data_IF_797206785133
#
_entry.id   IF_797206785133
#
_cell.length_a   1.000
_cell.length_b   1.000
_cell.length_c   1.000
_cell.angle_alpha   90.00
_cell.angle_beta   90.00
_cell.angle_gamma   90.00
#
_symmetry.space_group_name_H-M   'P 1'
#
loop_
_entity.id
_entity.type
_entity.pdbx_description
1 polymer ?
#
# COMPACT_ATOMS: atom_id res chain seq x y z
N UNK A 1 4.73 27.16 -24.53
CA UNK A 1 4.18 26.23 -24.77
C UNK A 1 4.41 25.15 -23.95
N UNK A 2 3.58 24.46 -23.43
CA UNK A 2 3.92 23.62 -22.14
C UNK A 2 3.97 21.54 -22.88
N UNK A 3 3.68 21.58 -23.43
CA UNK A 3 3.67 20.56 -24.41
C UNK A 3 3.41 20.47 -26.27
N UNK A 4 3.75 19.65 -26.80
CA UNK A 4 3.60 19.55 -28.11
C UNK A 4 2.88 17.86 -28.04
N UNK A 5 1.27 18.21 -28.55
CA UNK A 5 0.81 16.31 -28.40
C UNK A 5 0.41 16.03 -29.37
N UNK A 6 0.19 14.82 -30.32
CA UNK A 6 -0.50 14.14 -31.18
C UNK A 6 -1.16 14.78 -31.89
N UNK A 7 -2.33 15.42 -31.23
CA UNK A 7 -2.91 16.43 -32.18
C UNK A 7 -2.89 17.98 -32.36
N UNK A 8 -2.26 18.43 -31.46
CA UNK A 8 -1.59 19.78 -31.32
C UNK A 8 -0.33 20.24 -30.66
N UNK A 9 -0.53 21.93 -30.39
CA UNK A 9 0.45 22.33 -29.50
C UNK A 9 -0.52 22.75 -28.12
N UNK A 10 0.03 22.83 -27.05
CA UNK A 10 -0.59 22.99 -25.87
C UNK A 10 0.35 24.13 -25.23
N UNK A 11 -0.82 25.92 -25.09
CA UNK A 11 0.00 26.39 -24.26
C UNK A 11 -0.85 26.73 -22.95
N UNK A 12 0.39 26.89 -22.34
CA UNK A 12 0.06 27.69 -20.76
C UNK A 12 -0.63 29.21 -21.09
N UNK A 13 -1.44 29.30 -20.92
CA UNK A 13 -2.73 31.10 -20.85
C UNK A 13 -2.70 31.33 -20.34
N UNK A 14 -2.63 32.97 -19.49
CA UNK A 14 -3.01 33.58 -18.11
C UNK A 14 -4.79 34.22 -19.01
N UNK A 15 -5.72 33.89 -18.21
CA UNK A 15 -7.29 34.42 -18.24
C UNK A 15 -6.76 35.93 -17.72
N UNK A 16 -7.18 36.65 -18.46
CA UNK A 16 -6.70 38.45 -18.31
C UNK A 16 -7.39 38.22 -16.84
N UNK A 17 -8.89 38.70 -16.81
CA UNK A 17 -9.32 39.30 -15.79
C UNK A 17 -9.67 38.35 -14.56
N UNK A 18 -9.64 37.02 -14.46
CA UNK A 18 -9.48 36.21 -13.43
C UNK A 18 -7.58 36.16 -12.93
N UNK A 19 -6.84 36.12 -13.82
CA UNK A 19 -5.69 35.96 -12.86
C UNK A 19 -5.25 34.67 -13.31
N UNK A 20 -5.79 34.02 -13.98
CA UNK A 20 -5.50 32.24 -13.32
C UNK A 20 -5.07 31.76 -14.88
N UNK A 21 -4.36 30.35 -14.46
CA UNK A 21 -3.63 29.78 -15.57
C UNK A 21 -4.84 28.92 -16.40
N UNK A 22 -4.60 28.54 -17.65
CA UNK A 22 -5.30 27.57 -18.45
C UNK A 22 -4.55 26.94 -19.60
N UNK A 23 -4.67 25.33 -19.65
CA UNK A 23 -3.97 24.95 -20.72
C UNK A 23 -5.03 24.86 -22.35
N UNK A 24 -4.42 25.74 -23.24
CA UNK A 24 -4.67 26.10 -24.51
C UNK A 24 -4.00 24.89 -25.62
N UNK A 25 -5.09 23.64 -26.00
CA UNK A 25 -4.88 23.08 -27.08
C UNK A 25 -5.66 23.71 -28.19
N UNK A 26 -4.42 24.30 -29.32
CA UNK A 26 -4.41 24.93 -30.40
C UNK A 26 -4.25 23.73 -31.29
N UNK A 27 -5.13 23.60 -32.63
CA UNK A 27 -4.97 22.94 -33.64
C UNK A 27 -5.40 23.55 -34.53
N UNK A 28 -4.87 23.82 -35.92
CA UNK A 28 -4.89 24.29 -37.39
C UNK A 28 -6.66 23.68 -38.23
N UNK A 29 -7.13 24.62 -38.63
CA UNK A 29 -8.69 23.87 -39.10
C UNK A 29 -8.00 23.05 -40.27
N UNK A 30 -6.99 23.61 -41.26
CA UNK A 30 -6.25 22.69 -42.25
C UNK A 30 -5.29 21.28 -42.35
N UNK A 31 -5.73 21.21 -41.02
CA UNK A 31 -5.35 19.97 -40.28
C UNK A 31 -5.55 19.08 -40.63
N UNK A 32 -6.10 17.89 -40.92
CA UNK A 32 -6.20 16.39 -41.07
C UNK A 32 -6.75 15.79 -39.30
N UNK A 33 -6.13 16.80 -38.35
CA UNK A 33 -6.82 16.26 -37.01
C UNK A 33 -7.63 17.10 -36.56
N UNK A 34 -7.78 18.21 -37.47
CA UNK A 34 -8.76 19.28 -37.03
C UNK A 34 -10.26 18.34 -36.54
N UNK A 35 -11.08 17.04 -37.31
CA UNK A 35 -11.91 16.60 -36.74
C UNK A 35 -11.96 15.35 -35.61
N UNK A 36 -11.00 15.14 -35.30
CA UNK A 36 -10.67 14.50 -34.23
C UNK A 36 -10.80 15.03 -32.86
N UNK A 37 -10.00 16.55 -33.38
CA UNK A 37 -9.98 17.84 -32.24
C UNK A 37 -11.19 18.19 -31.51
N UNK A 38 -12.51 18.42 -33.19
CA UNK A 38 -13.69 18.68 -32.58
C UNK A 38 -14.23 17.48 -31.81
N UNK A 39 -14.43 16.50 -32.21
CA UNK A 39 -14.81 15.17 -31.36
C UNK A 39 -14.24 14.88 -29.86
N UNK A 40 -13.03 15.24 -29.74
CA UNK A 40 -12.93 15.17 -28.54
C UNK A 40 -13.65 16.70 -27.56
N UNK A 41 -13.66 17.89 -28.40
CA UNK A 41 -14.07 18.80 -27.82
C UNK A 41 -15.08 18.67 -27.28
N UNK A 42 -16.10 17.93 -28.36
CA UNK A 42 -17.50 17.60 -27.88
C UNK A 42 -18.14 16.71 -26.85
N UNK A 43 -16.76 15.96 -26.99
CA UNK A 43 -16.98 14.49 -26.03
C UNK A 43 -16.71 14.83 -24.95
N UNK A 44 -16.05 15.66 -24.74
CA UNK A 44 -15.44 16.18 -23.09
C UNK A 44 -16.58 17.60 -22.38
N UNK A 45 -17.03 18.36 -23.41
CA UNK A 45 -17.62 19.34 -22.96
C UNK A 45 -18.80 19.31 -21.41
N UNK A 46 -19.22 17.78 -21.50
CA UNK A 46 -20.02 17.74 -20.78
C UNK A 46 -19.86 16.52 -19.63
N UNK A 47 -18.66 16.41 -19.55
CA UNK A 47 -17.91 15.20 -18.89
C UNK A 47 -17.74 16.20 -17.35
N UNK A 48 -17.63 15.57 -15.91
CA UNK A 48 -17.59 16.51 -15.03
C UNK A 48 -17.27 15.10 -13.95
N UNK A 49 -15.81 15.03 -13.92
CA UNK A 49 -15.54 13.78 -12.72
C UNK A 49 -13.61 14.55 -12.19
N UNK A 50 -13.87 14.57 -10.58
CA UNK A 50 -12.44 14.41 -10.42
C UNK A 50 -10.87 14.10 -11.15
N UNK A 51 -10.98 13.18 -11.64
CA UNK A 51 -10.22 12.53 -12.42
C UNK A 51 -10.39 12.66 -14.02
N UNK A 52 -10.95 13.81 -14.47
CA UNK A 52 -11.13 14.55 -15.74
C UNK A 52 -10.87 15.82 -15.95
N UNK A 53 -10.15 16.96 -16.87
CA UNK A 53 -9.58 17.76 -17.07
C UNK A 53 -11.14 18.76 -17.14
N UNK A 54 -11.45 19.80 -16.70
CA UNK A 54 -12.43 20.26 -16.61
C UNK A 54 -12.44 21.38 -17.91
N UNK A 55 -13.38 21.21 -19.32
CA UNK A 55 -13.51 22.45 -20.15
C UNK A 55 -13.97 23.98 -19.58
N UNK A 56 -13.19 25.02 -20.03
CA UNK A 56 -13.63 25.90 -19.67
C UNK A 56 -14.57 26.59 -20.85
N UNK A 57 -14.02 26.27 -22.65
CA UNK A 57 -14.14 27.14 -23.52
C UNK A 57 -14.36 25.94 -24.37
N UNK A 58 -14.65 26.03 -25.81
CA UNK A 58 -14.10 25.72 -27.01
C UNK A 58 -14.60 27.25 -27.93
N UNK A 59 -13.06 27.79 -28.48
CA UNK A 59 -13.35 29.30 -29.45
C UNK A 59 -12.39 28.39 -30.79
N UNK A 60 -12.78 29.22 -31.74
CA UNK A 60 -12.05 29.39 -32.98
C UNK A 60 -11.93 30.53 -33.97
N UNK A 61 -11.39 30.98 -34.35
CA UNK A 61 -10.58 31.62 -35.79
C UNK A 61 -10.41 31.16 -36.79
N UNK A 62 -10.16 31.76 -37.79
CA UNK A 62 -10.20 31.71 -39.07
C UNK A 62 -9.16 30.21 -39.70
N UNK A 63 -8.25 30.61 -38.50
CA UNK A 63 -7.25 29.26 -39.12
C UNK A 63 -7.42 27.95 -38.05
N UNK A 64 -7.46 28.08 -36.21
CA UNK A 64 -7.09 27.35 -35.92
C UNK A 64 -8.32 27.34 -34.99
N UNK A 65 -8.67 26.06 -34.07
CA UNK A 65 -9.67 25.77 -33.14
C UNK A 65 -8.94 25.69 -31.66
N UNK A 66 -9.48 26.08 -30.97
CA UNK A 66 -8.72 26.59 -29.13
C UNK A 66 -9.46 25.71 -28.23
N UNK A 67 -9.23 24.12 -27.38
CA UNK A 67 -10.28 23.95 -26.27
C UNK A 67 -9.16 24.59 -25.59
N UNK A 68 -9.71 25.13 -23.98
CA UNK A 68 -9.35 25.64 -23.13
C UNK A 68 -9.71 24.98 -21.84
N UNK A 69 -8.79 24.41 -20.86
CA UNK A 69 -9.12 23.51 -20.40
C UNK A 69 -7.96 24.02 -18.94
N UNK A 70 -8.75 23.31 -17.95
CA UNK A 70 -8.32 22.96 -16.29
C UNK A 70 -6.47 22.93 -16.97
N UNK A 71 -5.33 23.79 -16.36
CA UNK A 71 -4.16 23.84 -16.13
C UNK A 71 -3.90 23.01 -15.32
N UNK A 72 -3.32 21.50 -15.55
CA UNK A 72 -3.10 20.41 -14.37
C UNK A 72 -1.27 20.63 -13.99
N UNK A 73 -1.04 21.08 -12.45
CA UNK A 73 -0.28 20.70 -12.26
C UNK A 73 0.29 19.74 -11.65
N UNK A 74 1.20 18.89 -12.26
CA UNK A 74 1.71 17.26 -11.91
C UNK A 74 2.39 16.78 -12.78
N UNK A 75 3.08 15.35 -12.23
CA UNK A 75 3.99 14.97 -13.20
C UNK A 75 3.18 13.72 -14.01
N UNK A 76 3.61 12.83 -14.91
CA UNK A 76 3.06 11.76 -15.94
C UNK A 76 3.24 10.69 -15.12
N UNK A 77 2.08 9.80 -15.02
CA UNK A 77 2.65 8.42 -14.19
C UNK A 77 4.00 7.64 -14.77
N UNK A 78 4.14 7.81 -16.43
CA UNK A 78 5.62 7.75 -16.68
C UNK A 78 6.50 7.82 -16.28
N UNK A 79 6.73 9.67 -16.40
CA UNK A 79 7.75 10.04 -15.87
C UNK A 79 7.86 9.82 -13.77
N UNK A 80 6.89 9.08 -13.53
CA UNK A 80 7.23 9.00 -12.07
C UNK A 80 7.56 7.48 -11.94
N UNK A 81 7.37 6.73 -12.79
CA UNK A 81 7.37 5.42 -12.75
C UNK A 81 8.92 5.39 -13.46
N UNK A 82 9.30 6.70 -14.45
CA UNK A 82 10.79 6.29 -14.55
C UNK A 82 11.54 6.31 -13.24
N UNK A 83 11.29 7.41 -12.61
CA UNK A 83 12.19 7.58 -11.46
C UNK A 83 12.15 6.83 -10.33
N UNK A 84 10.82 6.16 -10.11
CA UNK A 84 10.79 5.63 -8.88
C UNK A 84 9.80 3.93 -8.83
N UNK A 85 10.23 3.59 -9.85
CA UNK A 85 9.38 2.26 -10.14
C UNK A 85 10.55 1.33 -9.06
N UNK A 86 10.06 -0.06 -8.69
CA UNK A 86 8.93 0.32 -8.56
C UNK A 86 7.85 0.98 -7.05
N UNK A 87 6.88 1.05 -7.86
CA UNK A 87 5.72 2.23 -6.92
C UNK A 87 5.57 1.50 -5.75
N UNK A 88 5.82 1.87 -4.76
CA UNK A 88 4.76 1.87 -3.43
C UNK A 88 3.20 0.91 -3.57
N UNK A 89 3.23 -0.36 -2.83
CA UNK A 89 1.61 -0.89 -2.90
C UNK A 89 0.49 -0.29 -2.93
N UNK A 90 0.81 0.85 -2.14
CA UNK A 90 -0.42 1.97 -1.48
C UNK A 90 -0.91 3.29 -2.69
N UNK A 91 0.07 3.27 -3.14
CA UNK A 91 0.06 4.32 -4.62
C UNK A 91 -0.15 3.71 -5.57
N UNK A 92 0.15 2.67 -5.93
CA UNK A 92 -0.49 1.16 -6.87
C UNK A 92 -1.84 1.33 -6.74
N UNK A 93 -2.24 1.34 -5.57
CA UNK A 93 -3.91 0.90 -5.31
C UNK A 93 -4.87 1.80 -5.55
N UNK A 94 -4.58 3.27 -4.78
CA UNK A 94 -4.65 4.37 -4.51
C UNK A 94 -5.00 4.81 -6.42
N UNK A 95 -3.49 5.32 -7.01
CA UNK A 95 -4.41 5.53 -8.40
C UNK A 95 -4.71 4.35 -9.16
N UNK A 96 -4.49 3.16 -9.03
CA UNK A 96 -5.74 2.14 -9.69
C UNK A 96 -7.17 2.38 -9.71
N UNK A 97 -7.65 2.81 -7.95
CA UNK A 97 -8.45 2.88 -7.95
C UNK A 97 -9.55 4.35 -8.49
N UNK A 98 -8.15 5.48 -8.48
CA UNK A 98 -8.67 6.50 -8.90
C UNK A 98 -8.77 6.65 -10.47
N UNK A 99 -8.20 5.79 -11.03
CA UNK A 99 -8.09 4.91 -12.89
C UNK A 99 -9.45 5.08 -12.93
N UNK A 100 -10.07 3.79 -12.01
CA UNK A 100 -11.63 3.01 -12.15
C UNK A 100 -12.56 3.89 -11.99
N UNK A 101 -12.31 5.05 -11.12
CA UNK A 101 -13.82 5.82 -10.90
C UNK A 101 -13.56 6.55 -12.44
N UNK A 102 -12.44 7.21 -12.79
CA UNK A 102 -12.90 8.08 -13.70
C UNK A 102 -13.04 6.79 -15.22
N UNK A 103 -12.66 5.99 -15.45
CA UNK A 103 -12.83 5.22 -16.42
C UNK A 103 -14.73 4.54 -16.26
N UNK A 104 -14.89 4.14 -14.95
CA UNK A 104 -16.42 3.95 -14.99
C UNK A 104 -17.10 5.21 -14.54
N UNK A 105 -17.13 6.72 -14.80
CA UNK A 105 -17.79 7.60 -15.49
C UNK A 105 -17.77 7.35 -16.25
N UNK A 106 -16.85 7.35 -17.35
CA UNK A 106 -16.74 7.90 -19.03
C UNK A 106 -17.78 6.84 -19.59
N UNK A 107 -17.94 4.92 -19.01
CA UNK A 107 -18.44 4.13 -19.35
C UNK A 107 -19.94 4.52 -18.84
N UNK A 108 -20.41 5.10 -18.03
CA UNK A 108 -22.02 5.59 -17.58
C UNK A 108 -22.43 6.63 -17.81
N UNK A 109 -21.23 8.00 -18.49
CA UNK A 109 -21.54 9.30 -18.94
C UNK A 109 -22.69 9.64 -19.63
N UNK A 110 -23.15 8.72 -20.47
CA UNK A 110 -24.32 8.81 -21.69
C UNK A 110 -24.88 8.16 -21.87
N UNK A 111 -25.76 8.10 -22.96
CA UNK A 111 -27.04 6.85 -23.83
C UNK A 111 -25.84 5.84 -23.84
N UNK A 112 -24.48 5.83 -24.29
CA UNK A 112 -23.80 4.63 -24.99
C UNK A 112 -22.30 4.92 -23.83
N UNK A 113 -21.41 3.86 -23.41
CA UNK A 113 -20.73 4.18 -22.92
C UNK A 113 -19.29 4.73 -23.71
N UNK A 114 -18.37 5.53 -22.81
CA UNK A 114 -17.90 6.07 -23.96
C UNK A 114 -16.72 5.26 -23.71
N UNK A 115 -15.52 4.99 -24.60
CA UNK A 115 -14.46 4.09 -24.63
C UNK A 115 -13.14 5.39 -24.30
N UNK A 116 -11.90 4.55 -23.38
CA UNK A 116 -10.84 5.40 -23.61
C UNK A 116 -10.14 5.01 -24.89
N UNK A 117 -9.90 4.06 -24.61
CA UNK A 117 -8.95 3.29 -26.14
C UNK A 117 -7.57 3.51 -25.59
N UNK A 118 -6.65 4.37 -25.07
CA UNK A 118 -5.65 4.80 -24.77
C UNK A 118 -4.99 5.25 -23.45
N UNK A 119 -5.34 4.55 -22.77
CA UNK A 119 -5.15 4.71 -21.22
C UNK A 119 -3.35 3.72 -21.01
N UNK A 120 -2.46 4.85 -20.83
CA UNK A 120 -1.50 4.47 -20.99
C UNK A 120 -0.65 5.63 -19.37
N UNK A 121 0.53 5.17 -19.05
CA UNK A 121 1.47 6.49 -18.23
C UNK A 121 1.32 7.62 -18.98
N UNK A 122 1.89 8.05 -20.03
CA UNK A 122 1.85 9.43 -20.05
C UNK A 122 0.64 10.17 -20.35
N UNK A 123 -0.49 9.74 -20.18
CA UNK A 123 -2.22 9.87 -20.30
C UNK A 123 -2.40 10.24 -18.87
N UNK A 124 -2.12 9.53 -17.96
CA UNK A 124 -1.90 9.93 -16.69
C UNK A 124 -1.30 10.95 -15.66
N UNK A 125 -1.56 12.04 -15.19
CA UNK A 125 -1.14 12.79 -14.46
C UNK A 125 -1.20 12.61 -12.66
N UNK A 126 -0.48 12.76 -12.35
CA UNK A 126 -0.69 13.18 -10.80
C UNK A 126 -0.53 14.09 -10.10
N UNK A 127 -1.51 15.08 -10.10
CA UNK A 127 -1.53 16.11 -9.24
C UNK A 127 -2.24 16.34 -8.01
N UNK A 128 -1.10 17.09 -7.45
CA UNK A 128 -0.82 16.45 -5.71
C UNK A 128 -1.32 14.91 -5.58
N UNK A 129 -2.70 14.89 -4.69
CA UNK A 129 -2.93 13.17 -5.26
C UNK A 129 -3.77 12.71 -5.61
N UNK A 130 -4.58 13.35 -6.57
CA UNK A 130 -5.17 12.82 -7.50
C UNK A 130 -4.72 12.52 -8.86
N UNK A 131 -5.30 11.36 -9.42
CA UNK A 131 -4.96 11.31 -10.97
C UNK A 131 -6.23 11.57 -12.08
N UNK A 132 -5.44 12.54 -12.98
CA UNK A 132 -6.23 13.01 -13.88
C UNK A 132 -5.88 12.63 -15.13
N UNK A 133 -6.60 12.04 -15.94
CA UNK A 133 -6.70 11.51 -17.41
C UNK A 133 -6.59 12.49 -18.32
N UNK A 134 -5.44 12.66 -19.12
CA UNK A 134 -5.82 13.21 -20.14
C UNK A 134 -5.11 13.04 -21.55
N UNK A 135 -5.58 13.67 -22.30
CA UNK A 135 -5.86 12.97 -24.25
C UNK A 135 -6.70 12.23 -24.04
N UNK A 136 -8.13 12.64 -25.10
CA UNK A 136 -9.14 11.82 -25.01
C UNK A 136 -9.29 11.64 -26.97
N UNK A 137 -8.18 12.00 -27.38
CA UNK A 137 -7.89 12.08 -28.55
C UNK A 137 -8.44 10.19 -29.77
N UNK A 138 -8.46 9.57 -28.62
CA UNK A 138 -8.65 8.40 -29.10
C UNK A 138 -10.48 7.90 -28.38
N UNK A 139 -11.13 8.71 -27.74
CA UNK A 139 -12.15 8.48 -26.86
C UNK A 139 -13.41 8.81 -28.04
N UNK A 140 -14.02 7.88 -27.69
CA UNK A 140 -15.41 7.41 -28.65
C UNK A 140 -16.57 6.76 -27.69
N UNK A 141 -17.82 6.59 -28.11
CA UNK A 141 -19.07 6.30 -27.87
C UNK A 141 -18.65 5.05 -28.20
N UNK A 142 -19.08 3.65 -27.69
CA UNK A 142 -19.02 2.37 -28.22
C UNK A 142 -19.50 2.42 -30.06
N UNK A 143 -20.81 2.64 -30.39
CA UNK A 143 -20.96 2.71 -31.55
C UNK A 143 -20.11 2.91 -32.38
N UNK A 144 -19.74 4.42 -31.96
CA UNK A 144 -18.80 5.00 -32.79
C UNK A 144 -17.03 4.59 -33.02
N UNK A 145 -17.17 3.58 -32.03
CA UNK A 145 -15.94 2.87 -31.99
C UNK A 145 -15.68 1.47 -32.87
N UNK A 146 -16.49 0.71 -32.73
CA UNK A 146 -16.77 -0.22 -33.47
C UNK A 146 -17.30 0.07 -34.86
N UNK A 147 -17.62 1.18 -35.53
CA UNK A 147 -17.86 1.46 -36.82
C UNK A 147 -16.40 2.04 -37.56
N UNK A 148 -15.75 2.41 -37.18
CA UNK A 148 -14.10 3.38 -37.07
C UNK A 148 -13.42 2.15 -37.73
N UNK A 149 -13.27 2.27 -39.14
CA UNK A 149 -12.33 1.11 -39.77
C UNK A 149 -10.77 1.66 -39.82
N UNK A 150 -10.71 1.96 -38.64
CA UNK A 150 -9.12 2.12 -37.88
C UNK A 150 -9.22 1.96 -36.58
N UNK A 151 -8.72 1.32 -35.85
CA UNK A 151 -8.33 0.83 -34.37
C UNK A 151 -6.83 1.94 -34.47
N UNK A 152 -7.18 2.15 -33.34
CA UNK A 152 -5.84 2.94 -32.77
C UNK A 152 -5.53 2.46 -30.97
N UNK A 153 -4.00 2.48 -30.45
CA UNK A 153 -3.77 1.84 -29.14
C UNK A 153 -2.28 2.14 -29.19
N UNK A 154 -1.78 1.84 -27.59
CA UNK A 154 -0.82 2.13 -27.60
C UNK A 154 -0.14 0.53 -27.19
N UNK A 155 1.24 0.17 -28.27
CA UNK A 155 1.97 -1.22 -28.24
C UNK A 155 2.12 -1.29 -26.43
N UNK A 156 1.90 -2.43 -25.78
CA UNK A 156 2.00 -2.69 -24.50
C UNK A 156 1.19 -2.81 -23.68
N UNK A 157 -0.24 -2.04 -24.02
CA UNK A 157 -1.36 -1.10 -23.36
C UNK A 157 -2.68 -1.69 -23.81
N UNK A 158 -2.51 -1.45 -25.60
CA UNK A 158 -3.77 -2.10 -25.96
C UNK A 158 -4.09 -3.36 -25.97
N UNK A 159 -5.71 -3.41 -25.73
CA UNK A 159 -5.84 -4.76 -25.54
C UNK A 159 -6.04 -5.32 -26.89
N UNK A 160 -6.03 -7.03 -26.89
CA UNK A 160 -5.88 -8.01 -27.91
C UNK A 160 -7.10 -7.59 -28.99
N UNK A 161 -8.41 -7.40 -29.01
CA UNK A 161 -9.25 -6.87 -29.68
C UNK A 161 -9.38 -5.79 -30.69
N UNK A 162 -8.19 -4.86 -30.08
CA UNK A 162 -8.06 -3.24 -31.12
C UNK A 162 -6.97 -3.88 -32.04
N UNK A 163 -6.56 -4.76 -32.16
CA UNK A 163 -5.75 -5.42 -32.97
C UNK A 163 -6.89 -5.89 -34.08
N UNK A 164 -7.52 -6.49 -33.58
CA UNK A 164 -8.62 -7.62 -34.29
C UNK A 164 -9.99 -7.14 -34.46
N UNK A 165 -9.97 -6.15 -36.17
CA UNK A 165 -11.30 -6.14 -36.34
C UNK A 165 -12.26 -6.61 -36.48
N UNK A 166 -12.24 -8.18 -36.18
CA UNK A 166 -13.45 -9.04 -36.45
C UNK A 166 -14.02 -9.46 -34.57
N UNK A 167 -13.63 -9.04 -33.78
CA UNK A 167 -14.01 -8.21 -32.89
C UNK A 167 -14.56 -7.27 -32.38
N UNK A 168 -15.75 -7.03 -31.31
CA UNK A 168 -16.09 -6.05 -31.25
C UNK A 168 -15.52 -5.28 -29.50
N UNK A 169 -15.22 -3.87 -29.42
CA UNK A 169 -14.45 -3.13 -28.59
C UNK A 169 -15.77 -2.82 -27.18
N UNK A 170 -15.95 -3.32 -25.94
CA UNK A 170 -16.43 -3.12 -25.32
C UNK A 170 -15.87 -2.29 -24.01
N UNK A 171 -16.61 -1.87 -23.14
CA UNK A 171 -15.96 -1.59 -21.92
C UNK A 171 -14.98 -1.78 -21.29
N UNK A 172 -14.73 -3.75 -21.57
CA UNK A 172 -13.59 -4.62 -20.68
C UNK A 172 -12.63 -4.14 -21.54
N UNK A 173 -12.19 -3.85 -22.50
CA UNK A 173 -11.14 -2.98 -23.61
C UNK A 173 -10.26 -1.78 -22.78
N UNK A 174 -10.78 -0.95 -22.34
CA UNK A 174 -10.14 0.11 -21.22
C UNK A 174 -9.85 -0.56 -20.26
N UNK A 175 -11.08 -1.72 -19.62
CA UNK A 175 -10.51 -2.81 -18.23
C UNK A 175 -9.11 -3.21 -18.16
N UNK A 176 -8.64 -3.87 -19.64
CA UNK A 176 -7.17 -4.27 -19.89
C UNK A 176 -5.93 -3.26 -20.00
N UNK A 177 -6.93 -2.46 -20.37
CA UNK A 177 -5.17 -1.46 -20.22
C UNK A 177 -5.41 -0.63 -18.51
N UNK A 178 -6.02 -0.82 -17.58
CA UNK A 178 -6.08 -0.45 -16.26
C UNK A 178 -5.09 -1.59 -16.06
N UNK A 179 -5.63 -3.07 -16.19
CA UNK A 179 -4.35 -4.32 -15.65
C UNK A 179 -2.99 -4.24 -16.48
N UNK A 180 -2.97 -3.52 -17.28
CA UNK A 180 -1.56 -2.95 -18.13
C UNK A 180 -0.45 -2.25 -17.24
N UNK A 181 -1.81 -0.98 -16.56
CA UNK A 181 -1.25 0.01 -16.07
C UNK A 181 -0.37 -0.56 -14.48
N UNK A 182 -1.60 -0.96 -13.95
CA UNK A 182 -1.23 -1.61 -12.95
C UNK A 182 0.17 -2.07 -12.56
N UNK A 183 -0.07 -3.49 -13.53
CA UNK A 183 1.21 -4.41 -14.09
C UNK A 183 2.45 -3.30 -13.75
N UNK A 184 2.44 -2.51 -15.07
CA UNK A 184 3.50 -1.44 -15.12
C UNK A 184 3.88 -0.55 -13.82
N UNK A 185 2.64 0.15 -13.28
CA UNK A 185 3.30 0.79 -12.09
C UNK A 185 4.40 0.16 -11.21
N UNK A 186 3.79 -0.98 -11.04
CA UNK A 186 4.61 -2.50 -10.28
C UNK A 186 5.79 -2.66 -10.67
N UNK A 187 5.91 -2.74 -11.97
CA UNK A 187 7.33 -3.50 -12.44
C UNK A 187 8.45 -2.50 -13.26
N UNK A 188 7.71 -1.73 -13.63
CA UNK A 188 8.24 -0.70 -14.59
C UNK A 188 8.08 -1.06 -15.79
N UNK A 189 7.45 -2.07 -16.50
CA UNK A 189 7.36 -2.90 -17.75
C UNK A 189 6.31 -3.19 -18.14
N UNK A 190 5.62 -3.40 -19.20
CA UNK A 190 4.62 -3.67 -19.65
C UNK A 190 4.26 -4.82 -19.66
N UNK A 191 3.25 -5.68 -19.48
CA UNK A 191 3.04 -7.01 -19.44
C UNK A 191 3.47 -7.99 -20.55
N UNK A 192 4.06 -8.97 -20.47
CA UNK A 192 4.22 -9.87 -21.56
C UNK A 192 3.24 -10.70 -21.73
N UNK A 193 3.01 -11.33 -23.04
CA UNK A 193 1.59 -11.74 -23.66
C UNK A 193 1.30 -13.23 -22.97
N UNK A 194 2.69 -13.45 -22.44
CA UNK A 194 2.05 -14.78 -21.63
C UNK A 194 2.35 -14.70 -20.26
N UNK A 195 2.29 -13.66 -19.18
CA UNK A 195 1.93 -14.15 -17.77
C UNK A 195 0.75 -14.77 -17.10
N UNK A 196 1.62 -15.33 -16.30
CA UNK A 196 0.35 -15.95 -15.63
C UNK A 196 0.16 -15.69 -14.20
N UNK A 197 -0.59 -15.61 -13.57
CA UNK A 197 -1.07 -15.49 -12.24
C UNK A 197 -0.10 -15.58 -11.25
N UNK A 198 0.63 -17.01 -11.08
CA UNK A 198 1.27 -17.50 -10.19
C UNK A 198 2.91 -16.73 -10.10
N UNK A 199 2.94 -16.19 -11.39
CA UNK A 199 4.18 -15.28 -11.85
C UNK A 199 4.11 -13.93 -11.78
N UNK A 200 2.65 -13.05 -12.03
CA UNK A 200 2.39 -12.17 -11.62
C UNK A 200 2.09 -11.57 -9.68
N UNK A 201 1.57 -12.76 -9.09
CA UNK A 201 1.68 -12.54 -7.52
C UNK A 201 2.94 -12.92 -7.04
N UNK A 202 3.91 -13.16 -7.47
CA UNK A 202 5.51 -13.07 -7.18
C UNK A 202 6.00 -11.73 -7.88
N UNK A 203 5.88 -11.09 -8.91
CA UNK A 203 6.34 -9.81 -9.24
C UNK A 203 5.10 -8.98 -8.81
N UNK A 204 4.56 -8.98 -7.91
CA UNK A 204 3.22 -8.21 -6.98
C UNK A 204 3.39 -8.39 -6.05
N UNK A 205 2.86 -7.68 -4.75
CA UNK A 205 2.78 -7.82 -3.51
C UNK A 205 2.30 -9.38 -2.73
N UNK A 206 1.14 -9.58 -3.48
CA UNK A 206 0.87 -11.12 -2.90
C UNK A 206 -0.45 -11.94 -4.33
N UNK A 207 -0.52 -13.11 -4.00
CA UNK A 207 -1.49 -13.53 -5.10
C UNK A 207 -2.45 -13.40 -5.25
N UNK A 208 -3.44 -12.68 -4.24
CA UNK A 208 -4.75 -11.69 -4.50
C UNK A 208 -4.30 -10.63 -5.72
N UNK A 209 -3.82 -9.72 -5.33
CA UNK A 209 -3.11 -8.65 -6.58
C UNK A 209 -2.91 -9.34 -7.66
N UNK A 210 -2.35 -10.58 -7.48
CA UNK A 210 -2.20 -11.26 -8.99
C UNK A 210 -3.05 -11.97 -9.95
N UNK A 211 -3.78 -12.35 -9.45
CA UNK A 211 -5.45 -12.60 -9.87
C UNK A 211 -6.08 -11.64 -10.18
N UNK A 212 -6.25 -10.32 -9.50
CA UNK A 212 -6.99 -8.88 -10.04
C UNK A 212 -6.43 -8.62 -11.67
N UNK A 213 -5.27 -8.51 -11.24
CA UNK A 213 -4.28 -7.90 -12.53
C UNK A 213 -4.61 -8.91 -13.66
N UNK A 214 -4.43 -10.60 -13.25
CA UNK A 214 -4.18 -11.41 -14.14
C UNK A 214 -5.84 -11.52 -14.88
N UNK A 215 -6.87 -11.46 -14.31
CA UNK A 215 -8.57 -11.15 -14.50
C UNK A 215 -8.41 -9.91 -15.65
N UNK A 216 -7.36 -8.68 -15.28
CA UNK A 216 -7.87 -7.60 -16.11
C UNK A 216 -6.98 -7.89 -17.95
N UNK A 217 -6.31 -9.02 -17.81
CA UNK A 217 -5.48 -9.14 -19.08
C UNK A 217 -6.06 -10.18 -19.85
N UNK A 218 -6.56 -10.89 -19.26
CA UNK A 218 -7.51 -11.96 -19.81
C UNK A 218 -7.36 -11.81 -21.00
N UNK A 219 -6.93 -12.96 -22.04
CA UNK A 219 -7.67 -12.67 -23.52
C UNK A 219 -8.62 -12.77 -24.30
N UNK A 220 -9.45 -13.48 -23.60
CA UNK A 220 -11.18 -13.44 -23.69
C UNK A 220 -11.89 -12.19 -22.78
N UNK A 221 -12.02 -10.96 -23.59
CA UNK A 221 -12.76 -9.68 -22.43
C UNK A 221 -13.82 -10.60 -21.76
N UNK A 222 -14.86 -11.84 -22.13
CA UNK A 222 -15.68 -12.11 -21.28
C UNK A 222 -15.13 -12.78 -20.06
N UNK A 223 -13.54 -12.81 -20.00
CA UNK A 223 -13.01 -13.47 -18.74
C UNK A 223 -12.44 -12.64 -17.69
N UNK A 224 -12.93 -11.17 -18.29
CA UNK A 224 -12.40 -9.92 -17.38
C UNK A 224 -13.45 -9.22 -16.35
N UNK A 225 -12.93 -8.63 -15.97
CA UNK A 225 -13.97 -7.63 -15.06
C UNK A 225 -15.19 -7.07 -15.62
N UNK A 226 -16.24 -7.32 -15.53
CA UNK A 226 -17.39 -6.63 -16.14
C UNK A 226 -17.55 -5.13 -16.09
N UNK A 227 -17.04 -4.84 -15.22
CA UNK A 227 -17.01 -2.85 -15.41
C UNK A 227 -15.89 -2.49 -14.72
N UNK A 228 -15.34 -1.61 -14.67
CA UNK A 228 -14.31 -0.64 -13.91
C UNK A 228 -14.81 -0.40 -12.07
N UNK A 229 -16.21 -0.65 -12.27
CA UNK A 229 -16.36 -0.24 -10.85
C UNK A 229 -16.31 -1.72 -9.81
N UNK A 230 -16.49 -3.03 -10.85
CA UNK A 230 -16.41 -3.76 -10.08
C UNK A 230 -14.63 -4.32 -9.64
N UNK A 231 -13.81 -3.79 -10.79
CA UNK A 231 -12.58 -3.94 -9.83
C UNK A 231 -12.00 -3.05 -9.56
N UNK A 232 -12.81 -1.30 -9.20
CA UNK A 232 -12.09 -0.70 -8.00
C UNK A 232 -13.22 -0.76 -6.76
N UNK A 233 -13.82 -2.04 -6.50
CA UNK A 233 -14.09 -2.31 -5.29
C UNK A 233 -12.98 -3.79 -4.89
N UNK A 234 -12.77 -4.08 -5.93
CA UNK A 234 -11.73 -5.59 -5.31
C UNK A 234 -10.38 -4.46 -5.05
N UNK A 235 -9.97 -3.33 -6.00
CA UNK A 235 -8.66 -2.76 -5.16
C UNK A 235 -8.78 -1.89 -3.93
N UNK A 236 -10.09 -1.70 -3.62
CA UNK A 236 -10.36 -0.68 -2.40
C UNK A 236 -10.72 -2.03 -0.89
N UNK A 237 -11.18 -3.92 -1.43
CA UNK A 237 -10.66 -4.46 -0.36
C UNK A 237 -9.13 -4.77 -0.54
N UNK A 238 -8.49 -4.61 -1.26
CA UNK A 238 -7.04 -4.80 -1.29
C UNK A 238 -6.31 -3.68 -0.47
N UNK A 239 -6.81 -2.75 -0.88
CA UNK A 239 -6.65 -1.55 0.31
C UNK A 239 -6.75 -1.13 1.31
N UNK A 240 -8.42 -1.83 2.05
CA UNK A 240 -8.35 -1.88 3.45
C UNK A 240 -7.95 -3.19 4.14
N UNK A 241 -7.83 -4.12 3.32
CA UNK A 241 -6.93 -5.29 3.62
C UNK A 241 -5.15 -4.80 4.60
N UNK A 242 -5.06 -3.35 4.11
CA UNK A 242 -4.04 -2.61 4.71
C UNK A 242 -4.19 -1.64 5.73
N UNK A 243 -4.97 -1.77 6.01
CA UNK A 243 -5.86 -0.92 7.40
C UNK A 243 -6.33 -2.01 8.19
N UNK A 244 -6.11 -2.60 9.16
CA UNK A 244 -5.27 -1.73 10.60
C UNK A 244 -4.04 -3.23 10.90
N UNK A 245 -3.00 -2.44 10.91
CA UNK A 245 -1.96 -3.11 11.59
C UNK A 245 -2.61 -3.38 13.27
N UNK A 246 -2.39 -4.47 13.60
CA UNK A 246 -2.87 -4.96 15.23
C UNK A 246 -1.68 -4.25 16.14
N UNK A 247 -1.69 -3.33 17.28
CA UNK A 247 -1.19 -2.60 17.56
C UNK A 247 -1.12 -3.22 19.03
N UNK A 248 0.72 -3.49 19.57
CA UNK A 248 0.76 -3.89 20.59
C UNK A 248 1.85 -2.81 21.49
N UNK A 249 1.32 -1.77 22.14
CA UNK A 249 2.17 -1.23 23.02
C UNK A 249 2.63 -1.84 23.80
N UNK A 250 4.18 -1.08 24.24
CA UNK A 250 5.14 -1.69 25.32
C UNK A 250 5.54 -0.37 25.73
N UNK A 251 5.32 -0.87 27.24
CA UNK A 251 5.99 0.19 28.53
C UNK A 251 6.61 -0.34 29.38
N UNK A 252 7.79 0.23 30.03
CA UNK A 252 8.68 0.23 31.24
C UNK A 252 7.81 0.83 32.25
N UNK A 253 7.65 -0.53 33.34
CA UNK A 253 7.38 0.62 34.46
C UNK A 253 8.09 1.11 35.35
N UNK A 254 9.64 1.95 34.80
CA UNK A 254 10.46 2.58 35.27
C UNK A 254 11.74 2.73 33.84
N UNK A 255 12.54 3.45 33.80
CA UNK A 255 13.47 3.84 32.89
C UNK A 255 14.22 2.24 32.96
N UNK A 256 15.20 2.29 31.77
CA UNK A 256 16.54 1.76 31.71
C UNK A 256 15.91 -0.55 31.92
N UNK A 257 14.32 -0.36 31.87
CA UNK A 257 14.04 -1.84 32.43
C UNK A 257 13.90 -2.79 31.53
N UNK A 258 14.19 -2.53 30.42
CA UNK A 258 14.21 -3.24 29.35
C UNK A 258 12.95 -3.36 27.80
N UNK A 259 11.99 -2.34 28.19
CA UNK A 259 10.93 -2.06 27.13
C UNK A 259 11.81 -2.24 25.76
N UNK A 260 12.74 -1.33 25.18
CA UNK A 260 13.08 -1.22 23.88
C UNK A 260 13.56 -2.70 23.74
N UNK A 261 14.65 -3.25 24.69
CA UNK A 261 14.99 -4.18 24.00
C UNK A 261 13.79 -5.87 23.93
N UNK A 262 13.06 -5.40 24.65
CA UNK A 262 11.52 -6.86 24.45
C UNK A 262 11.07 -6.44 23.47
N UNK A 263 10.92 -4.82 22.80
CA UNK A 263 9.67 -4.54 21.96
C UNK A 263 10.72 -5.28 20.35
N UNK A 264 12.36 -4.73 19.89
CA UNK A 264 13.14 -5.16 19.27
C UNK A 264 13.18 -6.77 19.37
N UNK A 265 12.70 -7.41 20.33
CA UNK A 265 13.14 -8.55 20.57
C UNK A 265 11.56 -9.13 20.04
N UNK A 266 10.70 -9.04 20.36
CA UNK A 266 9.63 -8.82 19.70
C UNK A 266 9.82 -8.80 18.32
N UNK A 267 9.81 -8.26 17.57
CA UNK A 267 9.88 -7.59 16.59
C UNK A 267 10.85 -8.68 15.60
N UNK A 268 12.38 -8.78 16.20
CA UNK A 268 12.63 -9.71 15.26
C UNK A 268 11.96 -11.08 15.37
N UNK A 269 11.49 -11.75 16.42
CA UNK A 269 10.53 -13.14 16.52
C UNK A 269 9.58 -13.15 15.54
N UNK A 270 8.78 -12.17 15.54
CA UNK A 270 7.80 -11.96 14.48
C UNK A 270 8.02 -12.21 12.86
N UNK A 271 9.52 -11.30 12.70
CA UNK A 271 9.85 -11.20 11.13
C UNK A 271 10.26 -12.55 10.84
N UNK A 272 11.26 -13.31 11.94
CA UNK A 272 11.34 -14.76 11.12
C UNK A 272 10.79 -15.96 11.17
N UNK A 273 9.53 -15.47 11.72
CA UNK A 273 7.94 -16.44 11.29
C UNK A 273 7.45 -15.84 10.30
N UNK A 274 8.00 -14.88 9.71
CA UNK A 274 7.32 -14.19 8.61
C UNK A 274 6.07 -13.32 8.46
N UNK A 275 5.75 -13.18 9.63
CA UNK A 275 4.67 -12.35 10.06
C UNK A 275 5.20 -10.53 10.00
N UNK A 276 4.79 -9.98 8.91
CA UNK A 276 5.14 -8.55 8.23
C UNK A 276 5.03 -7.70 10.19
N UNK A 277 5.84 -6.78 10.26
CA UNK A 277 5.95 -6.09 11.24
C UNK A 277 6.48 -4.92 11.26
N UNK A 278 5.84 -3.96 12.03
CA UNK A 278 7.12 -2.84 12.37
C UNK A 278 6.99 -1.92 14.00
N UNK A 279 8.31 -1.70 14.28
CA UNK A 279 8.60 -1.14 15.47
C UNK A 279 8.96 -0.23 15.16
N UNK A 280 7.93 0.83 16.51
CA UNK A 280 7.88 2.02 16.15
C UNK A 280 8.12 2.91 17.51
N UNK A 281 9.42 3.80 17.42
CA UNK A 281 9.89 4.25 19.05
C UNK A 281 8.79 5.34 19.14
N UNK A 282 8.19 5.33 20.08
CA UNK A 282 7.08 6.36 20.49
C UNK A 282 7.38 7.27 21.64
N UNK A 283 9.31 7.77 21.66
CA UNK A 283 9.61 8.14 22.61
C UNK A 283 10.85 9.17 22.61
N UNK A 284 10.87 10.10 22.83
CA UNK A 284 12.02 11.43 22.15
C UNK A 284 13.60 11.26 22.68
N UNK A 285 13.71 9.83 23.29
CA UNK A 285 14.81 9.27 24.08
C UNK A 285 15.99 9.10 22.41
N UNK A 286 15.78 9.09 21.51
CA UNK A 286 16.28 8.70 19.96
C UNK A 286 17.39 7.17 20.25
N UNK A 287 16.97 6.20 20.68
CA UNK A 287 17.38 4.45 20.69
C UNK A 287 17.71 4.07 19.35
N UNK A 288 16.42 4.36 18.53
CA UNK A 288 16.64 3.86 17.38
C UNK A 288 17.69 4.74 16.48
N UNK A 289 18.13 5.64 16.78
CA UNK A 289 18.72 6.77 15.76
C UNK A 289 20.25 5.93 15.99
N UNK A 290 20.39 5.57 17.02
CA UNK A 290 21.97 5.35 17.60
C UNK A 290 22.33 4.19 17.20
N UNK A 291 20.99 3.21 16.72
CA UNK A 291 21.19 1.70 15.85
C UNK A 291 21.74 2.15 14.72
N UNK A 292 20.98 3.21 13.96
CA UNK A 292 21.50 3.73 12.40
C UNK A 292 22.70 3.64 12.29
N UNK A 293 23.24 2.98 10.88
CA UNK A 293 24.76 3.40 10.71
C UNK A 293 24.76 3.29 9.44
N UNK A 294 26.25 2.94 8.97
CA UNK A 294 26.05 3.40 6.60
C UNK A 294 24.96 2.25 6.31
N UNK A 295 24.95 2.06 6.61
CA UNK A 295 24.51 0.23 6.05
C UNK A 295 22.59 0.41 6.40
N UNK A 296 22.28 1.18 6.63
CA UNK A 296 20.74 1.38 7.22
C UNK A 296 20.11 2.23 6.27
N UNK A 297 19.28 1.40 5.61
CA UNK A 297 18.57 2.13 3.91
C UNK A 297 16.98 2.23 4.70
N UNK A 298 16.62 4.05 4.16
CA UNK A 298 15.20 4.80 4.67
C UNK A 298 14.35 4.01 3.30
N UNK A 299 13.14 3.86 3.82
CA UNK A 299 11.90 3.40 2.81
C UNK A 299 11.36 4.99 2.16
N UNK A 300 10.54 5.39 1.51
CA UNK A 300 9.84 6.60 1.18
C UNK A 300 9.14 7.01 2.57
N UNK A 301 8.92 6.26 3.47
CA UNK A 301 7.82 5.89 4.20
C UNK A 301 8.52 6.67 5.72
N UNK A 302 10.04 6.68 5.69
CA UNK A 302 10.70 7.43 6.51
C UNK A 302 10.97 6.26 8.10
N UNK A 303 10.73 4.58 7.19
CA UNK A 303 10.55 3.78 8.30
C UNK A 303 12.31 3.06 7.79
N UNK A 304 13.28 2.39 8.28
CA UNK A 304 14.35 1.70 8.42
C UNK A 304 14.22 0.12 8.45
N UNK A 305 15.45 -0.31 7.94
CA UNK A 305 15.60 -2.01 7.95
C UNK A 305 16.88 -2.04 8.91
N UNK A 306 16.83 -2.67 10.07
CA UNK A 306 17.86 -2.65 10.74
C UNK A 306 17.88 -4.31 11.26
N UNK A 307 18.49 -5.42 10.78
CA UNK A 307 18.96 -6.64 10.50
C UNK A 307 17.57 -7.64 11.10
N UNK A 308 16.87 -7.31 9.30
CA UNK A 308 15.61 -8.05 9.09
C UNK A 308 14.54 -7.57 9.79
N UNK A 309 14.14 -6.36 10.42
CA UNK A 309 13.41 -5.61 11.47
C UNK A 309 13.28 -4.04 10.71
N UNK A 310 12.03 -4.03 10.49
CA UNK A 310 11.48 -2.96 10.09
C UNK A 310 11.24 -2.10 11.24
N UNK A 311 11.68 -0.63 11.07
CA UNK A 311 11.80 0.33 12.35
C UNK A 311 11.26 1.63 11.83
N UNK A 312 10.95 1.98 13.08
CA UNK A 312 10.37 3.14 13.01
C UNK A 312 11.18 4.35 13.65
N UNK A 313 11.87 5.30 13.61
CA UNK A 313 12.68 6.32 14.69
C UNK A 313 11.48 7.14 14.67
N UNK A 314 11.82 7.51 16.21
CA UNK A 314 11.18 8.85 16.90
C UNK A 314 11.18 10.46 16.40
N UNK A 315 9.99 10.55 15.24
CA UNK A 315 10.47 12.02 14.51
C UNK A 315 9.60 13.59 15.02
N UNK A 316 9.22 13.42 16.47
CA UNK A 316 8.39 14.20 16.85
C UNK A 316 7.36 14.11 17.02
N UNK A 317 6.50 14.49 18.04
CA UNK A 317 4.50 14.21 17.52
C UNK A 317 3.96 14.61 16.75
N UNK A 318 4.44 15.57 15.47
CA UNK A 318 3.64 16.95 14.66
C UNK A 318 4.01 15.55 13.55
N UNK A 319 5.17 14.66 13.69
CA UNK A 319 5.02 14.01 12.48
C UNK A 319 4.56 13.55 11.96
N UNK A 320 3.51 13.35 10.77
CA UNK A 320 2.78 12.47 9.92
C UNK A 320 2.97 11.86 9.39
N UNK A 321 3.03 10.25 9.41
CA UNK A 321 3.54 9.39 8.14
C UNK A 321 2.52 8.58 7.83
N UNK A 322 2.87 7.83 6.56
CA UNK A 322 1.94 6.76 6.02
C UNK A 322 2.12 5.80 6.79
N UNK A 323 0.73 4.80 7.59
CA UNK A 323 0.85 3.57 8.18
C UNK A 323 1.99 2.70 7.70
N UNK A 324 2.76 1.78 8.31
CA UNK A 324 3.71 0.69 7.93
C UNK A 324 2.80 -0.22 7.37
N UNK A 325 2.91 -0.72 6.21
CA UNK A 325 2.72 -1.69 5.26
C UNK A 325 2.73 -2.74 6.14
N UNK A 326 2.20 -3.29 7.30
CA UNK A 326 2.54 -4.32 8.68
C UNK A 326 0.92 -4.67 8.83
N UNK A 327 0.96 -6.11 9.59
CA UNK A 327 0.50 -6.75 10.23
C UNK A 327 0.07 -6.74 12.02
N UNK A 328 1.80 -6.30 12.13
CA UNK A 328 1.88 -5.98 13.55
C UNK A 328 2.82 -4.41 13.75
N UNK A 329 2.11 -3.41 14.49
CA UNK A 329 2.97 -2.61 15.13
C UNK A 329 3.13 -2.57 16.22
N UNK A 330 4.56 -2.27 17.29
CA UNK A 330 4.71 -3.16 18.29
C UNK A 330 5.56 -1.30 18.41
N UNK A 331 4.48 -0.72 19.53
CA UNK A 331 4.92 0.41 19.69
C UNK A 331 6.07 0.31 20.88
N UNK A 332 7.54 0.95 21.26
CA UNK A 332 7.93 1.79 22.01
C UNK A 332 7.51 2.20 23.05
N UNK A 333 6.35 2.72 23.37
CA UNK A 333 6.22 4.17 24.70
C UNK A 333 7.11 4.32 25.93
N UNK A 334 8.17 3.72 26.10
CA UNK A 334 9.20 3.81 26.40
C UNK A 334 8.90 3.04 28.69
N UNK A 335 9.11 4.50 29.30
CA UNK A 335 8.79 4.11 30.86
C UNK A 335 7.70 5.29 30.94
N UNK A 336 6.85 5.41 31.77
CA UNK A 336 5.54 5.56 32.77
C UNK A 336 6.33 6.70 33.19
N UNK A 337 6.71 6.60 34.05
CA UNK A 337 7.20 8.09 34.35
C UNK A 337 8.06 8.95 33.48
N UNK A 338 7.93 8.76 32.50
CA UNK A 338 8.86 9.55 31.23
C UNK A 338 7.50 9.97 30.27
N UNK A 339 6.35 9.48 30.65
CA UNK A 339 5.13 9.94 29.68
C UNK A 339 4.61 11.29 30.44
N UNK A 340 4.49 12.52 29.28
CA UNK A 340 4.21 13.73 30.10
C UNK A 340 2.99 13.88 30.13
N UNK A 341 2.23 13.36 28.96
CA UNK A 341 0.83 13.17 28.72
C UNK A 341 0.59 12.09 28.21
N UNK A 342 -0.57 11.24 28.47
CA UNK A 342 -1.06 10.13 27.91
C UNK A 342 -1.40 10.25 26.08
N UNK A 343 -0.16 9.75 25.34
CA UNK A 343 -0.35 9.73 24.29
C UNK A 343 -1.58 9.88 23.72
N UNK A 344 -2.47 10.98 22.79
CA UNK A 344 -3.49 11.20 21.89
C UNK A 344 -3.54 9.68 21.69
N UNK A 345 -5.31 9.39 21.42
CA UNK A 345 -5.75 7.96 20.84
C UNK A 345 -5.21 8.34 19.31
N UNK A 346 -4.40 8.05 18.98
CA UNK A 346 -4.15 7.48 17.73
C UNK A 346 -3.99 5.47 18.18
N UNK A 347 -5.66 5.58 17.94
CA UNK A 347 -6.51 4.12 18.46
C UNK A 347 -5.76 3.43 19.74
N UNK A 348 -6.75 3.01 20.35
CA UNK A 348 -6.82 1.97 21.92
C UNK A 348 -5.89 0.77 21.28
N UNK A 349 -4.36 0.54 21.89
CA UNK A 349 -3.56 -0.89 21.31
C UNK A 349 -4.24 -2.04 21.60
N UNK A 350 -4.19 -2.39 21.06
CA UNK A 350 -5.31 -4.09 20.69
C UNK A 350 -4.50 -5.10 21.95
N UNK A 351 -3.09 -4.85 22.28
CA UNK A 351 -2.59 -6.04 23.80
C UNK A 351 -1.37 -4.83 24.12
N UNK A 352 -1.24 -4.57 25.49
CA UNK A 352 -0.43 -3.65 26.02
C UNK A 352 0.58 -4.83 26.75
N UNK A 353 2.13 -4.60 26.49
CA UNK A 353 3.07 -5.24 27.86
C UNK A 353 3.25 -4.51 28.47
N UNK A 354 3.05 -4.51 30.00
CA UNK A 354 3.88 -3.68 30.85
C UNK A 354 5.04 -4.71 31.61
N UNK A 355 6.53 -3.86 31.56
CA UNK A 355 7.60 -4.60 31.82
C UNK A 355 8.08 -4.18 33.23
N UNK A 356 7.95 -4.69 34.12
CA UNK A 356 8.43 -4.32 35.45
C UNK A 356 9.89 -4.88 36.00
N UNK A 357 10.48 -4.56 36.96
CA UNK A 357 11.96 -5.09 37.76
C UNK A 357 11.85 -6.31 38.70
N UNK A 358 12.15 -7.41 38.26
CA UNK A 358 11.84 -8.67 39.58
C UNK A 358 12.72 -8.19 40.82
N UNK A 359 13.45 -7.32 40.90
CA UNK A 359 14.27 -7.04 42.16
C UNK A 359 14.13 -6.24 43.65
N UNK A 360 14.14 -6.25 44.24
CA UNK A 360 13.56 -5.96 45.76
C UNK A 360 13.45 -4.24 45.89
N UNK A 361 14.24 -3.60 45.28
CA UNK A 361 14.45 -2.25 44.92
C UNK A 361 13.86 -1.87 43.88
N UNK A 362 13.18 -2.52 42.86
CA UNK A 362 12.37 -2.20 41.68
C UNK A 362 10.95 -1.65 42.38
N UNK A 363 10.67 -0.65 41.43
CA UNK A 363 9.02 -0.67 41.49
C UNK A 363 8.27 -1.79 41.60
N UNK A 364 6.99 -1.49 42.25
CA UNK A 364 5.56 -2.17 42.05
C UNK A 364 5.18 -1.83 40.71
N UNK A 365 4.42 -2.82 40.20
CA UNK A 365 4.19 -2.59 38.88
C UNK A 365 2.82 -1.46 39.02
N UNK A 366 2.62 -0.03 38.59
CA UNK A 366 1.71 0.51 38.42
C UNK A 366 0.43 0.11 38.61
N UNK A 367 -0.62 -0.16 39.72
CA UNK A 367 -1.74 0.09 40.12
C UNK A 367 -3.27 0.41 39.06
N UNK A 368 -3.05 1.77 38.39
CA UNK A 368 -3.75 2.60 38.02
C UNK A 368 -3.71 1.83 36.41
N UNK A 369 -2.52 1.88 36.15
CA UNK A 369 -1.91 1.62 34.66
C UNK A 369 -2.45 0.03 34.14
N UNK A 370 -2.28 -0.53 35.26
CA UNK A 370 -3.06 -2.19 35.28
C UNK A 370 -4.68 -2.00 35.17
N UNK A 371 -5.47 -1.15 36.46
CA UNK A 371 -6.80 -1.20 35.76
C UNK A 371 -7.29 -0.80 34.83
N UNK A 372 -6.53 0.25 34.39
CA UNK A 372 -7.01 1.17 32.91
C UNK A 372 -6.74 -0.21 31.60
N UNK A 373 -5.93 -1.13 31.60
CA UNK A 373 -5.74 -1.89 30.82
C UNK A 373 -5.96 -3.20 31.06
N UNK A 374 -6.31 -3.96 32.31
CA UNK A 374 -6.72 -4.81 32.61
C UNK A 374 -6.84 -6.06 32.14
N UNK A 375 -7.68 -6.21 30.93
CA UNK A 375 -8.50 -6.93 29.92
C UNK A 375 -7.18 -7.30 28.87
N UNK A 376 -6.64 -6.18 28.58
CA UNK A 376 -5.47 -6.49 27.57
C UNK A 376 -3.98 -6.21 28.01
N UNK A 377 -3.62 -6.66 28.81
CA UNK A 377 -2.48 -6.35 29.56
C UNK A 377 -1.24 -7.80 29.79
N UNK A 378 -0.34 -7.87 29.73
CA UNK A 378 0.41 -9.21 30.31
C UNK A 378 1.29 -8.27 30.76
N UNK A 379 2.06 -8.58 32.23
CA UNK A 379 2.64 -8.45 32.97
C UNK A 379 4.12 -8.95 33.19
N UNK A 380 5.12 -8.64 32.79
CA UNK A 380 6.20 -9.03 31.85
C UNK A 380 7.84 -8.98 33.46
N UNK A 381 8.23 -9.63 34.53
CA UNK A 381 9.34 -9.13 34.98
C UNK A 381 10.84 -9.17 34.37
N UNK A 382 11.69 -8.18 34.02
CA UNK A 382 12.69 -8.49 33.59
C UNK A 382 13.88 -8.39 34.96
N UNK A 383 14.72 -9.26 34.40
CA UNK A 383 16.09 -9.24 35.74
C UNK A 383 15.76 -10.06 36.94
N UNK A 384 14.64 -10.88 36.64
CA UNK A 384 14.37 -11.85 37.84
C UNK A 384 15.03 -13.17 38.55
N UNK A 385 14.72 -13.46 39.03
CA UNK A 385 15.33 -14.90 39.53
C UNK A 385 14.28 -16.00 40.04
N UNK A 386 14.39 -17.50 39.49
CA UNK A 386 13.14 -18.04 40.55
C UNK A 386 12.60 -18.14 41.47
N UNK A 387 13.66 -17.84 42.68
CA UNK A 387 13.49 -17.59 44.19
C UNK A 387 13.22 -16.42 44.41
N UNK A 388 12.73 -15.26 43.43
CA UNK A 388 12.25 -14.33 44.35
C UNK A 388 10.74 -14.49 43.92
N UNK A 389 10.35 -14.04 45.21
CA UNK A 389 8.88 -13.74 45.01
C UNK A 389 8.67 -12.33 44.21
N UNK A 390 7.34 -12.46 42.82
CA UNK A 390 7.47 -11.48 42.65
C UNK A 390 6.55 -10.31 42.54
N UNK A 391 6.43 -9.03 43.02
CA UNK A 391 5.05 -8.64 43.48
C UNK A 391 4.01 -8.99 42.38
N UNK A 392 2.82 -9.07 43.36
CA UNK A 392 1.45 -9.13 42.44
C UNK A 392 0.56 -7.89 42.90
N UNK A 393 0.47 -7.10 41.72
CA UNK A 393 -0.63 -5.90 41.92
C UNK A 393 -1.75 -5.90 42.38
N UNK A 394 -2.59 -5.44 42.84
CA UNK A 394 -3.94 -5.84 43.87
C UNK A 394 -4.91 -5.79 42.84
N UNK A 395 -4.74 -4.98 41.74
CA UNK A 395 -5.30 -4.55 40.57
C UNK A 395 -5.27 -5.69 39.56
N UNK A 396 -4.23 -6.55 39.76
CA UNK A 396 -3.56 -7.12 38.54
C UNK A 396 -3.82 -8.67 38.87
N UNK A 397 -5.08 -8.86 39.66
CA UNK A 397 -5.28 -10.46 40.18
C UNK A 397 -6.24 -11.16 38.96
N UNK A 398 -5.41 -12.44 38.29
CA UNK A 398 -5.73 -13.11 37.40
C UNK A 398 -4.80 -12.58 36.24
N UNK A 399 -4.37 -11.51 35.88
CA UNK A 399 -3.60 -11.06 35.04
C UNK A 399 -1.90 -12.10 34.99
N UNK A 400 -1.80 -12.94 33.80
CA UNK A 400 -0.73 -13.98 34.10
C UNK A 400 0.94 -13.10 33.92
N UNK A 401 1.35 -13.36 34.90
CA UNK A 401 3.03 -12.72 35.40
C UNK A 401 3.78 -13.77 34.41
N UNK A 402 5.02 -12.83 33.46
CA UNK A 402 5.82 -14.15 32.56
C UNK A 402 7.11 -13.22 33.22
N UNK A 403 8.10 -14.67 33.43
CA UNK A 403 9.10 -14.14 33.81
C UNK A 403 9.85 -14.21 32.73
N UNK A 404 10.77 -12.71 31.81
CA UNK A 404 11.76 -12.82 31.01
C UNK A 404 13.21 -13.11 30.87
N UNK A 405 13.46 -13.78 30.12
CA UNK A 405 14.85 -14.66 30.34
C UNK A 405 15.73 -14.13 30.19
N UNK A 406 16.96 -14.11 30.59
CA UNK A 406 18.20 -12.83 30.36
C UNK A 406 18.60 -13.71 29.04
N UNK A 407 18.80 -12.53 27.94
CA UNK A 407 19.28 -12.81 26.46
C UNK A 407 19.99 -11.31 26.16
N UNK A 408 20.88 -11.04 25.45
CA UNK A 408 21.72 -9.95 25.18
C UNK A 408 21.05 -9.31 23.99
N UNK A 409 21.14 -10.37 23.12
CA UNK A 409 21.10 -9.71 21.84
C UNK A 409 19.32 -9.58 21.79
N UNK A 410 18.73 -8.78 21.13
CA UNK A 410 17.33 -9.10 20.83
C UNK A 410 17.32 -8.94 18.95
N UNK A 411 18.11 -9.47 18.74
CA UNK A 411 17.93 -9.70 16.95
C UNK A 411 17.92 -10.56 17.11
N UNK A 412 18.71 -11.80 17.94
CA UNK A 412 19.00 -13.17 17.68
C UNK A 412 18.97 -13.90 19.42
N UNK A 413 17.73 -14.10 19.42
CA UNK A 413 17.15 -14.59 20.51
C UNK A 413 17.89 -16.01 20.72
N UNK A 414 18.67 -16.67 21.85
CA UNK A 414 18.77 -18.47 21.82
C UNK A 414 17.42 -19.19 22.24
N UNK A 415 17.94 -20.38 22.15
CA UNK A 415 16.86 -21.31 21.84
C UNK A 415 16.01 -21.11 23.22
N UNK A 416 16.05 -20.56 24.08
CA UNK A 416 15.58 -20.47 25.83
C UNK A 416 14.70 -19.50 25.50
N UNK A 417 15.23 -18.22 24.93
CA UNK A 417 14.30 -17.11 24.72
C UNK A 417 13.55 -16.93 23.45
N UNK A 418 13.52 -17.74 22.41
CA UNK A 418 13.19 -18.05 21.77
C UNK A 418 11.45 -18.47 21.94
N UNK A 419 11.60 -19.71 22.44
CA UNK A 419 10.51 -20.40 23.22
C UNK A 419 9.74 -19.76 24.23
N UNK A 420 10.33 -18.34 24.50
CA UNK A 420 10.01 -17.91 25.97
C UNK A 420 8.98 -16.54 24.83
N UNK A 421 9.46 -16.43 24.07
CA UNK A 421 8.61 -14.89 23.05
C UNK A 421 7.58 -15.89 22.38
N UNK A 422 7.82 -17.02 21.99
CA UNK A 422 7.23 -18.37 20.81
C UNK A 422 5.90 -18.26 22.17
N UNK A 423 5.75 -18.47 23.52
CA UNK A 423 4.77 -18.28 24.74
C UNK A 423 4.40 -16.92 24.84
N UNK A 424 5.14 -16.23 24.72
CA UNK A 424 4.46 -14.23 25.26
C UNK A 424 3.91 -14.10 23.84
N UNK A 425 3.87 -14.40 22.87
CA UNK A 425 2.73 -14.58 21.51
C UNK A 425 1.64 -15.22 21.03
N UNK A 426 1.99 -16.72 21.75
CA UNK A 426 0.64 -17.05 22.22
C UNK A 426 -0.40 -16.72 23.18
N UNK A 427 0.21 -16.02 24.28
CA UNK A 427 -0.36 -14.86 25.33
C UNK A 427 -1.00 -14.22 24.67
N UNK A 428 -0.47 -13.07 23.56
CA UNK A 428 -0.95 -12.38 22.93
C UNK A 428 -2.11 -12.78 22.04
N UNK A 429 -2.08 -13.31 21.45
CA UNK A 429 -2.72 -13.96 20.21
C UNK A 429 -4.02 -14.44 21.09
N UNK A 430 -4.09 -15.01 22.53
CA UNK A 430 -5.51 -15.63 23.26
C UNK A 430 -5.68 -14.05 23.55
N UNK A 431 -5.47 -13.25 24.22
CA UNK A 431 -5.99 -11.99 24.29
C UNK A 431 -6.91 -11.08 23.05
N UNK A 432 -5.93 -11.03 22.31
CA UNK A 432 -6.20 -10.86 20.65
C UNK A 432 -7.56 -11.41 20.46
N UNK A 433 -7.55 -12.30 20.09
CA UNK A 433 -9.06 -13.49 19.94
C UNK A 433 -10.00 -13.51 21.11
N UNK A 434 -10.01 -13.59 22.07
CA UNK A 434 -10.60 -12.92 23.62
C UNK A 434 -11.61 -11.50 23.15
N UNK A 435 -11.31 -10.73 22.83
CA UNK A 435 -11.56 -9.74 22.32
C UNK A 435 -11.75 -8.90 20.90
N UNK A 436 -12.21 -10.12 19.92
CA UNK A 436 -12.51 -9.94 18.59
C UNK A 436 -11.49 -8.52 18.14
N UNK A 437 -10.29 -8.36 18.33
CA UNK A 437 -9.72 -7.64 17.34
C UNK A 437 -10.32 -7.06 16.56
N UNK A 438 -10.35 -6.21 15.97
CA UNK A 438 -10.39 -5.60 14.07
C UNK A 438 -9.16 -6.09 13.85
N UNK A 439 -9.35 -7.00 12.10
CA UNK A 439 -8.25 -7.36 11.71
C UNK A 439 -7.01 -8.64 12.25
N UNK A 440 -7.65 -9.22 12.99
CA UNK A 440 -7.36 -10.82 13.64
C UNK A 440 -7.69 -11.85 12.93
N UNK A 441 -8.86 -11.88 12.75
CA UNK A 441 -9.36 -13.13 11.38
C UNK A 441 -8.28 -12.70 10.24
N UNK A 442 -8.41 -11.30 9.43
CA UNK A 442 -7.76 -11.45 8.69
C UNK A 442 -6.66 -11.91 9.06
N UNK A 443 -5.52 -11.61 9.90
CA UNK A 443 -3.98 -12.12 10.40
C UNK A 443 -3.73 -13.41 10.46
N UNK A 444 -5.01 -14.01 11.05
CA UNK A 444 -4.87 -15.80 11.31
C UNK A 444 -4.93 -16.41 9.93
N UNK A 445 -5.60 -15.80 8.97
CA UNK A 445 -5.65 -16.30 7.74
C UNK A 445 -4.40 -16.11 6.84
N UNK A 446 -4.16 -14.91 6.66
CA UNK A 446 -2.76 -14.92 6.66
C UNK A 446 -1.19 -15.58 7.23
N UNK A 447 -1.68 -15.92 8.68
CA UNK A 447 -0.51 -16.72 9.53
C UNK A 447 -0.47 -18.22 8.60
N UNK A 448 -1.98 -18.65 8.36
CA UNK A 448 -2.49 -19.90 8.19
C UNK A 448 -1.21 -20.15 6.54
N UNK A 449 -1.69 -19.22 5.63
CA UNK A 449 -1.11 -19.10 4.52
C UNK A 449 0.18 -19.23 4.11
N UNK A 450 0.52 -18.06 5.21
CA UNK A 450 2.58 -18.21 5.37
C UNK A 450 3.08 -19.85 5.93
N UNK A 451 2.70 -19.98 7.16
CA UNK A 451 3.17 -21.73 7.79
C UNK A 451 2.47 -22.61 6.76
N UNK A 452 1.63 -22.94 5.73
CA UNK A 452 1.54 -23.54 4.76
C UNK A 452 2.73 -23.47 4.05
N UNK A 453 2.92 -22.14 3.53
CA UNK A 453 4.04 -21.89 2.59
C UNK A 453 5.36 -22.20 2.98
N UNK A 454 5.88 -21.57 3.97
CA UNK A 454 7.15 -21.95 4.93
C UNK A 454 7.37 -23.74 5.58
N UNK A 455 5.76 -24.47 5.55
CA UNK A 455 6.15 -25.73 5.90
C UNK A 455 6.35 -26.74 4.60
N UNK A 456 5.58 -26.11 2.78
CA UNK A 456 6.23 -26.56 1.69
C UNK A 456 7.88 -26.01 1.33
N UNK A 457 7.81 -25.20 1.73
CA UNK A 457 9.52 -25.06 1.28
C UNK A 457 10.43 -25.57 2.63
N UNK A 458 10.13 -25.42 3.87
CA UNK A 458 11.30 -26.37 4.63
C UNK A 458 11.03 -28.26 3.83
N UNK A 459 10.33 -29.10 3.42
CA UNK A 459 9.76 -29.59 3.08
C UNK A 459 10.74 -29.99 1.44
N UNK A 460 10.62 -28.91 1.00
CA UNK A 460 11.49 -28.94 -0.28
C UNK A 460 13.22 -28.70 -0.39
N UNK A 461 13.23 -27.87 0.78
CA UNK A 461 14.77 -28.17 1.19
C UNK A 461 15.20 -29.03 1.51
N UNK A 462 14.62 -30.21 2.61
CA UNK A 462 14.35 -31.15 3.07
C UNK A 462 14.49 -32.62 1.78
N UNK A 463 13.69 -32.38 0.85
CA UNK A 463 14.20 -33.22 -0.32
C UNK A 463 15.22 -33.00 -0.97
N UNK A 464 15.32 -31.65 -1.32
CA UNK A 464 16.68 -31.21 -1.84
C UNK A 464 17.81 -31.30 -1.15
N UNK A 465 17.91 -31.32 -0.44
CA UNK A 465 19.18 -32.11 0.41
C UNK A 465 19.06 -33.63 0.59
N UNK A 466 17.90 -34.61 0.99
CA UNK A 466 17.73 -35.96 0.38
C UNK A 466 18.57 -36.15 -0.79
N UNK A 467 18.12 -35.61 -1.68
CA UNK A 467 18.42 -36.17 -3.27
C UNK A 467 19.98 -35.24 -3.37
N UNK A 468 20.80 -34.58 -2.41
CA UNK A 468 21.73 -34.31 -2.61
C UNK A 468 22.67 -35.17 -1.50
N UNK A 469 22.49 -36.10 -0.58
CA UNK A 469 23.01 -36.93 -0.14
C UNK A 469 22.34 -38.44 -1.01
N UNK A 470 21.22 -38.72 -1.58
CA UNK A 470 21.21 -39.75 -2.11
C UNK A 470 22.25 -39.95 -3.47
N UNK A 471 22.98 -39.07 -4.03
CA UNK A 471 24.15 -38.57 -5.26
C UNK A 471 25.60 -39.03 -4.41
N UNK A 472 25.61 -39.34 -3.16
CA UNK A 472 26.79 -39.29 -3.17
C UNK A 472 27.25 -40.91 -2.33
N UNK A 473 26.26 -41.92 -2.89
CA UNK A 473 26.63 -43.21 -2.70
C UNK A 473 26.63 -44.32 -3.43
#
# INVERSE_FOLDING_TARGET
>A
MIGSGRTGTVYLARHRELGEYRAVKAVRKDSVRYETFRKEALLLKDLRHPGIPVIYDIEEDEKCGYLIEEYLQGNSLETIAGECSPLPRRSVLQYGIQICSAVGYLHTAGPEPILHLDLQPKNLLVCGDTIKLIDFDQAAPISQANQDRKRFGTIGFAAPEQYDFAKELDERTDIYAIGCLLFYLTTGNSPDRDITPAVLGQKMWNREAGRIVSACLAADGKERYSSAEELKTDLENLLKETASSLVVAVYGNEACIGATHLSLALSASLWRRGIANCYEECHPLGNIRRLLGKNSRMDESGNFWIWGCLVRPYYGRQAAFLPASCQVVIEDRGALERIEEPVSPKEEPAAVLLIAGGKWWNRPPDEEFIRIYKERILLIYNFSHKRILLPRPRTGQGIPILQMPLFANPFCADPQAQRWLDMLWRRLEKILKERQEPGLDEFLVRKRNADRRTGIRQKAQRLASALRAGRRR
#
